data_IF_514794847382
#
_entry.id   IF_514794847382
#
_cell.length_a   1.000
_cell.length_b   1.000
_cell.length_c   1.000
_cell.angle_alpha   90.00
_cell.angle_beta   90.00
_cell.angle_gamma   90.00
#
_symmetry.space_group_name_H-M   'P 1'
#
loop_
_entity.id
_entity.type
_entity.pdbx_description
1 polymer ?
#
# COMPACT_ATOMS: atom_id res chain seq x y z
N UNK A 1 -15.65 -22.61 -12.13
CA UNK A 1 -15.93 -22.17 -10.92
C UNK A 1 -16.75 -21.98 -10.81
N UNK A 2 -17.84 -21.72 -9.64
CA UNK A 2 -19.21 -21.36 -9.60
C UNK A 2 -19.34 -19.98 -8.90
N UNK A 3 -19.64 -18.83 -9.36
CA UNK A 3 -19.18 -17.79 -8.48
C UNK A 3 -20.25 -17.75 -7.01
N UNK A 4 -20.87 -17.15 -5.94
CA UNK A 4 -21.38 -17.42 -4.68
C UNK A 4 -22.50 -16.83 -5.37
N UNK A 5 -23.51 -16.68 -4.63
CA UNK A 5 -25.40 -16.14 -4.62
C UNK A 5 -24.91 -14.60 -4.02
N UNK A 6 -25.00 -13.62 -5.42
CA UNK A 6 -24.89 -12.95 -4.93
C UNK A 6 -25.97 -11.42 -4.70
N UNK A 7 -26.22 -10.93 -3.51
CA UNK A 7 -26.97 -9.52 -2.94
C UNK A 7 -27.96 -8.95 -4.15
N UNK A 8 -29.14 -8.82 -4.27
CA UNK A 8 -29.94 -8.04 -4.76
C UNK A 8 -29.11 -6.70 -4.82
N UNK A 9 -29.05 -6.23 -5.86
CA UNK A 9 -29.54 -5.84 -7.71
C UNK A 9 -28.67 -7.09 -8.23
N UNK A 10 -27.29 -7.70 -8.03
CA UNK A 10 -26.52 -7.75 -8.11
C UNK A 10 -26.13 -9.23 -8.49
N UNK A 11 -27.26 -10.13 -7.77
CA UNK A 11 -28.03 -11.41 -8.48
C UNK A 11 -28.18 -11.57 -9.99
N UNK A 12 -28.33 -10.31 -10.50
CA UNK A 12 -29.02 -10.65 -11.95
C UNK A 12 -27.81 -9.96 -12.64
N UNK A 13 -26.99 -9.62 -12.49
CA UNK A 13 -25.52 -9.06 -12.92
C UNK A 13 -24.52 -10.17 -14.02
N UNK A 14 -24.36 -9.68 -14.81
CA UNK A 14 -23.26 -10.12 -16.18
C UNK A 14 -21.73 -10.36 -15.06
N UNK A 15 -21.79 -10.91 -15.16
CA UNK A 15 -20.58 -11.26 -14.33
C UNK A 15 -19.06 -11.88 -15.68
N UNK A 16 -18.17 -10.85 -15.36
CA UNK A 16 -17.07 -11.13 -16.65
C UNK A 16 -15.55 -11.18 -15.85
N UNK A 17 -14.92 -12.38 -16.05
CA UNK A 17 -13.65 -12.46 -15.90
C UNK A 17 -12.68 -10.71 -15.63
N UNK A 18 -12.31 -10.47 -14.86
CA UNK A 18 -11.31 -9.01 -14.78
C UNK A 18 -10.06 -9.54 -14.44
N UNK A 19 -9.44 -9.04 -15.13
CA UNK A 19 -7.52 -8.97 -15.03
C UNK A 19 -7.39 -8.64 -13.43
N UNK A 20 -6.72 -9.86 -12.45
CA UNK A 20 -6.13 -10.19 -11.36
C UNK A 20 -4.82 -9.95 -11.00
N UNK A 21 -4.13 -9.44 -9.86
CA UNK A 21 -3.08 -9.33 -9.93
C UNK A 21 -3.29 -11.26 -8.91
N UNK A 22 -1.64 -11.39 -8.53
CA UNK A 22 -1.24 -13.32 -8.17
C UNK A 22 -2.13 -13.26 -7.21
N UNK A 23 -2.63 -12.49 -6.27
CA UNK A 23 -3.19 -13.15 -4.64
C UNK A 23 -5.00 -12.86 -4.95
N UNK A 24 -5.92 -12.50 -5.51
CA UNK A 24 -7.14 -12.08 -5.72
C UNK A 24 -7.61 -11.93 -7.27
N UNK A 25 -8.36 -12.77 -7.38
CA UNK A 25 -9.36 -13.13 -8.78
C UNK A 25 -10.39 -12.35 -8.46
N UNK A 26 -10.92 -11.57 -9.64
CA UNK A 26 -11.72 -9.92 -9.78
C UNK A 26 -12.73 -10.91 -11.21
N UNK A 27 -14.05 -10.43 -11.04
CA UNK A 27 -15.41 -10.43 -11.57
C UNK A 27 -15.49 -9.17 -11.88
N UNK A 28 -15.28 -8.42 -12.54
CA UNK A 28 -16.33 -7.02 -13.21
C UNK A 28 -18.11 -7.83 -13.62
N UNK A 29 -18.50 -6.91 -12.93
CA UNK A 29 -20.25 -7.17 -12.32
C UNK A 29 -20.56 -5.90 -13.28
N UNK A 30 -21.76 -6.40 -14.47
CA UNK A 30 -22.10 -4.96 -14.63
C UNK A 30 -23.59 -5.37 -14.95
N UNK A 31 -24.74 -4.30 -14.39
CA UNK A 31 -25.98 -4.85 -14.05
C UNK A 31 -26.88 -3.04 -14.89
N UNK A 32 -27.32 -3.03 -16.33
CA UNK A 32 -27.44 -1.68 -16.73
C UNK A 32 -25.84 -0.81 -16.53
N UNK A 33 -26.27 0.43 -16.53
CA UNK A 33 -25.23 1.31 -16.03
C UNK A 33 -23.88 0.95 -15.12
N UNK A 34 -24.80 0.39 -13.95
CA UNK A 34 -23.94 0.37 -12.83
C UNK A 34 -23.25 -1.00 -13.26
N UNK A 35 -21.96 -1.02 -12.42
CA UNK A 35 -20.49 -1.67 -12.52
C UNK A 35 -20.11 -2.23 -10.68
N UNK A 36 -19.98 -3.11 -10.65
CA UNK A 36 -19.53 -3.86 -9.30
C UNK A 36 -18.40 -4.38 -9.43
N UNK A 37 -16.94 -4.56 -8.76
CA UNK A 37 -16.28 -5.72 -8.52
C UNK A 37 -16.37 -6.50 -7.66
N UNK A 38 -16.69 -7.95 -8.48
CA UNK A 38 -16.28 -8.89 -7.49
C UNK A 38 -15.10 -9.34 -7.52
N UNK A 39 -14.83 -9.50 -5.85
CA UNK A 39 -13.43 -10.14 -5.83
C UNK A 39 -13.23 -11.22 -4.81
N UNK A 40 -12.14 -12.27 -5.03
CA UNK A 40 -12.91 -13.47 -4.36
C UNK A 40 -11.12 -13.52 -4.22
N UNK A 41 -10.60 -13.61 -2.50
CA UNK A 41 -9.29 -13.75 -1.94
C UNK A 41 -9.06 -15.39 -1.91
N UNK A 42 -7.77 -15.46 -2.67
CA UNK A 42 -6.58 -16.49 -3.21
C UNK A 42 -6.11 -17.40 -1.70
N UNK A 43 -6.66 -18.36 -2.01
CA UNK A 43 -5.74 -19.22 -0.26
C UNK A 43 -4.10 -19.44 -0.83
N UNK A 44 -3.43 -18.78 -1.94
CA UNK A 44 -2.02 -18.67 -2.15
C UNK A 44 -1.32 -17.61 -1.49
N UNK A 45 -0.53 -18.36 -0.29
CA UNK A 45 0.59 -17.33 0.29
C UNK A 45 0.21 -16.20 0.65
N UNK A 46 0.20 -16.14 2.14
CA UNK A 46 0.26 -15.15 2.69
C UNK A 46 1.19 -14.69 3.17
N UNK A 47 1.98 -13.79 3.03
CA UNK A 47 3.58 -13.69 3.29
C UNK A 47 3.06 -12.25 4.26
N UNK A 48 2.35 -12.53 5.00
CA UNK A 48 1.85 -11.40 6.46
C UNK A 48 0.86 -11.08 5.43
N UNK A 49 -0.34 -11.24 5.27
CA UNK A 49 -1.20 -10.99 5.22
C UNK A 49 -2.55 -11.09 6.29
N UNK A 50 -3.30 -10.30 6.44
CA UNK A 50 -4.51 -10.71 7.19
C UNK A 50 -5.53 -9.94 7.11
N UNK A 51 -6.78 -10.89 6.17
CA UNK A 51 -7.72 -10.86 6.38
C UNK A 51 -8.60 -10.02 6.98
N UNK A 52 -8.48 -9.93 8.50
CA UNK A 52 -9.39 -9.36 9.19
C UNK A 52 -9.07 -7.45 9.27
N UNK A 53 -7.29 -7.30 9.42
CA UNK A 53 -6.97 -6.20 9.04
C UNK A 53 -7.40 -5.36 8.08
N UNK A 54 -7.04 -6.33 6.87
CA UNK A 54 -7.60 -5.67 5.25
C UNK A 54 -8.94 -5.04 5.21
N UNK A 55 -9.71 -5.86 6.26
CA UNK A 55 -11.10 -5.67 6.19
C UNK A 55 -11.38 -4.51 6.76
N UNK A 56 -11.24 -4.32 7.94
CA UNK A 56 -11.24 -3.30 8.94
C UNK A 56 -10.67 -2.01 7.98
N UNK A 57 -9.51 -2.18 7.72
CA UNK A 57 -8.92 -0.85 7.08
C UNK A 57 -10.03 -0.20 5.81
N UNK A 58 -10.16 -1.79 4.96
CA UNK A 58 -10.88 -1.15 3.81
C UNK A 58 -12.67 -0.74 4.33
N UNK A 59 -13.16 -1.15 5.30
CA UNK A 59 -14.28 -0.55 5.68
C UNK A 59 -14.23 0.62 5.80
N UNK A 60 -13.17 1.10 6.75
CA UNK A 60 -12.91 2.61 7.32
C UNK A 60 -12.71 3.33 5.91
N UNK A 61 -12.08 3.22 5.06
CA UNK A 61 -11.41 3.39 4.26
C UNK A 61 -12.49 3.85 3.35
N UNK A 62 -13.65 2.97 3.05
CA UNK A 62 -15.04 3.12 2.35
C UNK A 62 -15.78 4.57 3.32
N UNK A 63 -15.96 4.18 3.92
CA UNK A 63 -16.67 5.15 5.06
C UNK A 63 -16.27 6.48 5.05
N UNK A 64 -14.71 6.77 4.90
CA UNK A 64 -13.80 8.46 4.57
C UNK A 64 -13.88 8.44 3.17
N UNK A 65 -14.64 7.56 2.15
CA UNK A 65 -14.79 8.01 0.72
C UNK A 65 -12.94 8.15 0.41
N UNK A 66 -12.16 6.96 0.99
CA UNK A 66 -11.26 6.94 0.00
C UNK A 66 -10.62 5.95 -1.12
N UNK A 67 -11.27 4.52 -0.06
CA UNK A 67 -11.78 3.30 -1.43
C UNK A 67 -12.98 3.44 -1.42
N UNK A 68 -13.20 2.53 -2.51
CA UNK A 68 -14.75 2.26 -3.21
C UNK A 68 -15.00 1.17 -2.33
N UNK A 69 -16.25 1.92 -2.22
CA UNK A 69 -17.52 1.40 -1.02
C UNK A 69 -17.78 -0.10 -1.38
N UNK A 70 -17.35 -0.79 0.14
CA UNK A 70 -18.09 -2.13 0.02
C UNK A 70 -19.54 -2.24 0.10
N UNK A 71 -20.38 -3.17 -0.78
CA UNK A 71 -21.27 -2.79 -0.75
C UNK A 71 -21.31 -4.60 -0.15
N UNK A 72 -20.65 -5.56 -0.16
CA UNK A 72 -21.09 -6.72 0.53
C UNK A 72 -19.87 -7.71 0.50
N UNK A 73 -20.16 -8.50 1.05
CA UNK A 73 -19.15 -9.62 2.10
C UNK A 73 -19.42 -10.79 2.57
N UNK A 74 -18.85 -11.82 2.00
CA UNK A 74 -19.36 -13.52 1.90
C UNK A 74 -18.22 -14.34 2.24
N UNK A 75 -17.54 -14.98 3.84
CA UNK A 75 -16.27 -15.34 3.47
C UNK A 75 -15.37 -15.02 2.96
N UNK A 76 -14.27 -15.81 1.84
CA UNK A 76 -13.28 -15.07 0.78
C UNK A 76 -13.81 -13.57 0.05
N UNK A 77 -15.29 -13.86 -0.05
CA UNK A 77 -15.81 -13.00 -1.78
C UNK A 77 -16.06 -11.11 -0.93
N UNK A 78 -15.49 -10.70 -1.16
CA UNK A 78 -15.91 -9.08 -1.55
C UNK A 78 -16.70 -8.71 -2.97
N UNK A 79 -17.69 -8.10 -2.57
CA UNK A 79 -18.16 -7.10 -3.70
C UNK A 79 -18.12 -5.62 -2.99
N UNK A 80 -17.25 -4.80 -4.02
CA UNK A 80 -17.30 -3.34 -3.82
C UNK A 80 -18.19 -2.75 -5.31
N UNK A 81 -17.98 -1.31 -4.97
CA UNK A 81 -18.27 -0.40 -6.64
C UNK A 81 -17.28 -0.73 -7.37
N UNK A 82 -17.48 -0.70 -8.36
CA UNK A 82 -16.30 -0.18 -9.41
C UNK A 82 -15.87 1.12 -9.39
N UNK A 83 -14.56 1.35 -9.74
CA UNK A 83 -14.10 2.46 -10.09
C UNK A 83 -13.72 2.89 -11.13
N UNK A 84 -14.04 3.45 -12.15
CA UNK A 84 -13.41 3.58 -13.69
C UNK A 84 -12.64 4.77 -13.82
N UNK A 85 -11.44 4.30 -12.94
CA UNK A 85 -10.84 5.41 -13.37
C UNK A 85 -9.09 4.84 -13.80
N UNK A 86 -8.37 5.36 -13.97
CA UNK A 86 -6.75 4.83 -14.19
C UNK A 86 -6.19 4.95 -12.61
N UNK A 87 -5.11 3.81 -13.05
CA UNK A 87 -4.14 3.90 -12.02
C UNK A 87 -3.02 4.54 -12.11
N UNK A 88 -2.19 4.79 -11.47
CA UNK A 88 -0.70 5.95 -11.52
C UNK A 88 -0.23 6.57 -10.59
N UNK A 89 0.84 7.42 -11.07
CA UNK A 89 1.60 8.25 -9.60
C UNK A 89 0.92 9.25 -9.44
N UNK A 90 1.15 9.62 -8.82
CA UNK A 90 0.48 11.27 -7.90
C UNK A 90 1.65 12.48 -8.97
N UNK A 91 0.88 12.65 -10.53
CA UNK A 91 1.91 13.84 -11.43
C UNK A 91 1.87 14.62 -10.88
N UNK A 92 0.82 15.18 -10.05
CA UNK A 92 0.48 16.21 -9.93
C UNK A 92 0.51 16.69 -8.74
N UNK A 93 0.59 18.38 -8.19
CA UNK A 93 0.58 19.05 -6.53
C UNK A 93 -0.81 18.26 -6.01
N UNK A 94 -1.83 18.50 -6.80
CA UNK A 94 -3.32 18.12 -6.46
C UNK A 94 -3.18 16.95 -5.86
N UNK A 95 -2.75 15.56 -6.85
CA UNK A 95 -2.81 14.26 -6.68
C UNK A 95 -1.93 14.42 -5.18
N UNK A 96 -0.55 14.43 -5.06
CA UNK A 96 0.10 14.63 -3.85
C UNK A 96 -0.37 14.91 -2.93
N UNK A 97 -1.29 16.07 -2.84
CA UNK A 97 -1.92 16.35 -1.86
C UNK A 97 -3.08 15.44 -1.15
N UNK A 98 -3.87 14.85 -2.21
CA UNK A 98 -4.80 13.95 -1.92
C UNK A 98 -4.19 12.85 -1.56
N UNK A 99 -3.43 12.57 -2.24
CA UNK A 99 -2.27 11.36 -1.06
C UNK A 99 -1.54 11.75 0.10
N UNK A 100 -1.46 12.62 0.55
CA UNK A 100 -1.07 12.93 1.66
C UNK A 100 -1.96 13.03 2.74
N UNK A 101 -3.23 14.16 2.38
CA UNK A 101 -4.56 13.56 3.17
C UNK A 101 -4.97 12.41 3.18
N UNK A 102 -4.80 11.52 2.52
CA UNK A 102 -4.82 9.98 3.05
C UNK A 102 -4.21 9.43 3.61
N UNK A 103 -2.91 9.41 3.48
CA UNK A 103 -2.17 8.97 5.25
C UNK A 103 -2.04 9.71 6.01
N UNK A 104 -2.18 10.96 6.38
CA UNK A 104 -2.59 11.90 7.29
C UNK A 104 -4.23 10.81 7.85
N UNK A 105 -5.17 10.79 7.73
CA UNK A 105 -6.33 10.65 7.76
C UNK A 105 -5.78 8.66 8.71
N UNK A 106 -5.41 7.83 7.72
CA UNK A 106 -4.97 6.89 8.06
C UNK A 106 -4.38 6.92 9.59
N UNK A 107 -3.06 7.18 9.03
CA UNK A 107 -1.97 7.93 10.36
C UNK A 107 -3.14 8.11 11.92
N UNK A 108 -4.19 9.04 11.77
CA UNK A 108 -5.15 9.21 12.29
C UNK A 108 -6.06 8.28 13.32
N UNK A 109 -6.44 6.99 12.16
CA UNK A 109 -7.54 5.62 12.89
C UNK A 109 -6.91 5.19 14.25
N UNK A 110 -7.69 5.30 15.58
CA UNK A 110 -7.69 4.17 16.19
C UNK A 110 -8.20 2.80 16.36
N UNK A 111 -6.86 2.01 15.53
CA UNK A 111 -7.51 0.68 14.81
C UNK A 111 -5.73 -0.13 15.89
N UNK A 112 -5.71 -0.60 16.99
CA UNK A 112 -4.92 -1.14 17.97
C UNK A 112 -4.83 -2.10 17.60
N UNK A 113 -5.93 -3.12 17.21
CA UNK A 113 -5.89 -4.86 17.08
C UNK A 113 -5.35 -5.12 15.28
N UNK A 114 -4.67 -4.16 14.36
CA UNK A 114 -3.96 -4.30 13.70
C UNK A 114 -2.73 -4.71 14.08
N UNK A 115 -2.08 -5.97 12.70
CA UNK A 115 -0.78 -6.46 12.82
C UNK A 115 0.41 -5.73 13.21
N UNK A 116 1.22 -5.85 13.37
CA UNK A 116 2.38 -4.72 13.69
C UNK A 116 3.27 -5.25 11.94
N UNK A 117 3.96 -4.09 11.37
CA UNK A 117 4.76 -4.39 10.60
C UNK A 117 6.44 -4.75 11.22
N UNK A 118 6.73 -5.94 11.21
CA UNK A 118 7.77 -6.21 11.71
C UNK A 118 9.42 -5.93 10.71
N UNK A 119 9.83 -4.80 10.54
CA UNK A 119 10.49 -4.45 9.49
C UNK A 119 12.10 -5.45 9.45
N UNK A 120 12.40 -5.11 10.58
CA UNK A 120 13.66 -6.35 10.47
C UNK A 120 13.14 -7.77 10.34
N UNK A 121 12.31 -8.15 10.81
CA UNK A 121 12.22 -9.66 10.90
C UNK A 121 11.41 -10.03 9.49
N UNK A 122 10.72 -9.41 8.64
CA UNK A 122 9.76 -9.47 7.55
C UNK A 122 11.29 -9.36 6.55
N UNK A 123 11.99 -8.68 6.60
CA UNK A 123 13.00 -8.74 5.69
C UNK A 123 13.90 -10.23 5.81
N UNK A 124 14.63 -10.66 7.11
CA UNK A 124 15.09 -11.68 6.91
C UNK A 124 13.84 -13.02 6.75
N UNK A 125 12.81 -13.11 7.23
CA UNK A 125 12.17 -14.16 6.68
C UNK A 125 11.94 -14.25 4.86
N UNK A 126 11.67 -13.00 4.50
CA UNK A 126 12.28 -13.22 2.91
C UNK A 126 13.57 -13.25 2.35
N UNK A 127 14.79 -13.63 3.32
CA UNK A 127 15.84 -14.30 2.90
C UNK A 127 16.88 -12.81 2.36
N UNK A 128 17.09 -11.83 3.28
CA UNK A 128 17.67 -10.95 3.52
C UNK A 128 18.74 -11.36 4.02
N UNK A 129 20.36 -10.75 2.89
CA UNK A 129 21.54 -10.84 3.30
C UNK A 129 22.64 -10.57 3.94
N UNK A 130 23.35 -10.84 4.62
CA UNK A 130 25.01 -9.28 5.22
C UNK A 130 24.75 -8.13 4.25
N UNK A 131 24.43 -7.90 3.32
CA UNK A 131 24.68 -7.37 2.24
C UNK A 131 23.33 -5.76 2.37
N UNK A 132 22.57 -6.17 3.44
CA UNK A 132 21.80 -5.88 3.07
C UNK A 132 21.39 -3.95 3.83
N UNK A 133 20.58 -3.28 3.71
CA UNK A 133 20.96 -1.56 3.98
C UNK A 133 20.52 -2.01 5.71
N UNK A 134 21.41 -2.76 6.64
CA UNK A 134 21.40 -2.76 8.14
C UNK A 134 21.43 -1.34 8.89
N UNK A 135 22.57 -0.70 8.25
CA UNK A 135 22.61 0.78 8.94
C UNK A 135 21.25 1.87 8.92
N UNK A 136 20.58 1.75 7.96
CA UNK A 136 19.05 2.15 7.99
C UNK A 136 18.47 1.65 9.01
N UNK A 137 17.99 0.19 9.28
CA UNK A 137 17.39 -0.50 9.75
C UNK A 137 17.89 -0.07 11.55
N UNK A 138 19.10 -0.20 11.92
CA UNK A 138 19.65 0.56 12.85
C UNK A 138 18.82 2.15 13.21
N UNK A 139 19.17 2.40 12.31
CA UNK A 139 18.77 4.06 12.37
C UNK A 139 17.23 4.02 13.45
N UNK A 140 16.59 3.51 12.46
CA UNK A 140 14.99 3.28 12.78
C UNK A 140 14.83 2.78 14.43
N UNK A 141 15.32 1.87 14.27
CA UNK A 141 15.52 0.55 15.55
C UNK A 141 16.43 1.79 16.84
N UNK A 142 16.97 2.78 16.71
CA UNK A 142 17.65 3.30 17.57
C UNK A 142 16.80 4.50 18.08
N UNK A 143 15.55 4.87 17.32
CA UNK A 143 14.87 6.12 17.73
C UNK A 143 13.38 5.57 17.16
N UNK A 144 12.37 4.68 18.21
CA UNK A 144 11.48 3.97 17.68
C UNK A 144 10.19 4.83 17.86
N UNK A 145 9.58 4.94 16.77
CA UNK A 145 8.16 6.01 16.83
C UNK A 145 6.93 5.21 17.53
N UNK A 146 5.83 6.23 17.88
CA UNK A 146 4.63 4.94 17.86
C UNK A 146 3.97 4.71 16.28
N UNK A 147 3.05 3.39 16.46
CA UNK A 147 3.18 2.84 15.53
C UNK A 147 1.71 3.87 15.19
N UNK A 148 1.53 3.93 13.61
CA UNK A 148 0.21 4.28 13.21
C UNK A 148 0.01 3.29 11.89
N UNK A 149 -1.84 3.47 11.53
CA UNK A 149 -2.25 2.48 11.06
C UNK A 149 -1.48 2.93 9.63
N UNK A 150 -1.34 2.07 8.77
CA UNK A 150 -0.28 2.25 7.34
C UNK A 150 -1.25 1.53 6.09
N UNK A 151 -1.28 1.95 4.74
CA UNK A 151 -1.65 1.14 4.02
C UNK A 151 -0.17 -0.15 3.54
N UNK A 152 0.88 0.17 3.34
CA UNK A 152 2.26 -0.93 3.37
C UNK A 152 2.40 -1.14 1.83
N UNK A 153 1.14 -0.86 1.28
CA UNK A 153 1.44 -0.91 -0.62
C UNK A 153 1.12 0.39 -1.22
N UNK A 154 1.59 1.45 -0.91
CA UNK A 154 1.15 2.59 -1.18
C UNK A 154 2.11 2.85 -2.74
N UNK A 155 1.86 2.10 -3.83
CA UNK A 155 2.64 2.08 -4.91
C UNK A 155 1.19 2.91 -6.36
N UNK A 156 1.57 3.06 -7.32
CA UNK A 156 1.50 3.79 -8.21
C UNK A 156 0.20 3.03 -8.69
N UNK A 157 -0.27 1.48 -8.92
CA UNK A 157 -0.96 0.54 -8.97
C UNK A 157 -2.24 0.52 -8.26
N UNK A 158 -2.38 1.16 -6.97
CA UNK A 158 -2.86 1.08 -5.75
C UNK A 158 -3.68 2.03 -6.11
N UNK A 159 -3.39 3.37 -6.64
CA UNK A 159 -3.44 4.98 -6.39
C UNK A 159 -4.54 4.85 -7.91
N UNK A 160 -5.97 5.45 -7.39
CA UNK A 160 -6.77 5.25 -8.93
C UNK A 160 -7.22 7.09 -8.94
N UNK A 161 -6.93 7.63 -10.27
CA UNK A 161 -7.36 9.20 -10.26
C UNK A 161 -8.56 9.46 -11.09
N UNK A 162 -9.07 10.39 -10.42
CA UNK A 162 -10.07 11.20 -11.32
C UNK A 162 -9.84 12.29 -10.90
N UNK A 163 -8.72 12.90 -12.14
CA UNK A 163 -8.33 14.41 -12.16
C UNK A 163 -7.49 14.08 -10.19
N UNK A 164 -7.57 15.38 -9.35
CA UNK A 164 -7.19 15.39 -7.85
C UNK A 164 -8.23 14.02 -6.95
N UNK A 165 -8.89 13.17 -7.82
CA UNK A 165 -9.89 12.78 -6.63
C UNK A 165 -9.17 11.08 -6.51
N UNK A 166 -8.30 11.04 -5.49
CA UNK A 166 -7.93 9.54 -5.34
C UNK A 166 -8.87 8.62 -4.66
N UNK A 167 -9.17 7.47 -5.25
CA UNK A 167 -9.20 6.61 -4.72
C UNK A 167 -8.13 5.52 -4.16
N UNK A 168 -7.55 4.92 -3.48
CA UNK A 168 -7.25 3.65 -2.95
C UNK A 168 -7.54 2.48 -2.96
N UNK A 169 -7.00 0.87 -2.97
CA UNK A 169 -7.59 -0.08 -3.25
C UNK A 169 -6.38 -0.82 -2.82
N UNK A 170 -6.66 -2.25 -2.54
CA UNK A 170 -5.35 -3.55 -1.79
C UNK A 170 -5.00 -3.19 -0.39
N UNK A 171 -5.65 -3.07 0.38
CA UNK A 171 -5.55 -2.93 1.32
C UNK A 171 -4.68 -3.98 2.31
N UNK A 172 -4.34 -5.33 1.42
CA UNK A 172 -4.32 -6.75 2.06
C UNK A 172 -2.91 -6.44 2.52
N UNK A 173 -2.03 -5.98 2.62
CA UNK A 173 -1.00 -5.53 3.43
C UNK A 173 -1.05 -4.70 4.88
N UNK A 174 -2.29 -3.98 5.19
CA UNK A 174 -2.28 -2.87 5.97
C UNK A 174 -2.25 -3.52 7.26
N UNK A 175 -1.87 -2.66 8.27
CA UNK A 175 -1.04 -2.96 9.48
C UNK A 175 -0.25 -1.59 10.35
N UNK A 176 -0.13 -1.91 11.16
CA UNK A 176 0.63 -0.71 12.66
C UNK A 176 2.21 -0.61 11.65
N UNK A 177 2.86 0.45 11.25
CA UNK A 177 3.85 0.68 10.87
C UNK A 177 4.25 2.03 11.51
N UNK A 178 5.54 2.29 11.18
CA UNK A 178 6.35 3.30 11.56
C UNK A 178 5.51 4.73 10.68
N UNK A 179 5.77 6.11 10.98
CA UNK A 179 4.89 7.06 10.26
C UNK A 179 5.54 7.72 9.14
N UNK A 180 7.18 7.25 8.83
CA UNK A 180 7.73 7.15 7.83
C UNK A 180 7.40 5.95 6.63
N UNK A 181 6.79 5.00 6.71
CA UNK A 181 6.43 3.80 5.89
C UNK A 181 5.59 4.47 4.91
N UNK A 182 4.43 4.47 5.18
CA UNK A 182 4.04 4.96 3.51
C UNK A 182 4.24 5.78 2.76
N UNK A 183 4.84 7.34 3.95
CA UNK A 183 5.50 8.35 3.07
C UNK A 183 7.24 7.68 2.10
N UNK A 184 7.68 6.76 2.82
CA UNK A 184 8.83 6.11 2.15
C UNK A 184 8.41 5.62 0.68
N UNK A 185 7.11 5.12 0.76
CA UNK A 185 6.48 4.56 0.20
C UNK A 185 6.48 5.07 -1.19
N UNK A 186 5.79 5.99 -1.26
CA UNK A 186 5.63 6.95 -2.09
C UNK A 186 6.62 7.92 -2.63
N UNK A 187 7.84 8.31 -1.65
CA UNK A 187 8.89 8.56 -2.15
C UNK A 187 9.26 7.64 -3.26
N UNK A 188 9.89 6.38 -2.87
CA UNK A 188 10.24 6.12 -3.99
C UNK A 188 9.48 5.41 -5.41
N UNK A 189 8.14 4.90 -5.13
CA UNK A 189 7.36 4.72 -6.04
C UNK A 189 6.85 5.32 -6.68
N UNK A 190 6.41 6.56 -6.29
CA UNK A 190 5.78 7.76 -6.98
C UNK A 190 6.95 8.50 -8.02
N UNK A 191 8.80 8.07 -7.57
CA UNK A 191 9.62 8.77 -8.20
C UNK A 191 9.51 10.75 -6.97
N UNK A 192 9.40 10.62 -6.46
CA UNK A 192 9.44 11.80 -5.95
C UNK A 192 10.80 12.17 -4.93
N UNK A 193 11.11 14.06 -5.69
CA UNK A 193 12.26 14.31 -4.11
C UNK A 193 11.74 13.94 -2.48
N UNK A 194 12.85 13.50 -2.06
CA UNK A 194 12.30 13.58 -0.58
C UNK A 194 12.19 15.05 0.03
N UNK A 195 12.80 15.94 -0.36
CA UNK A 195 12.54 17.18 0.25
C UNK A 195 11.65 17.72 -0.26
N UNK A 196 10.66 17.41 -1.20
CA UNK A 196 9.73 17.74 -2.00
C UNK A 196 8.53 17.07 -1.30
N UNK A 197 8.57 16.01 -1.09
CA UNK A 197 7.09 15.31 -0.09
C UNK A 197 7.37 15.71 1.16
N UNK A 198 8.92 15.94 2.31
CA UNK A 198 8.78 16.79 3.31
C UNK A 198 8.21 18.18 3.56
N UNK A 199 8.29 18.97 2.56
CA UNK A 199 7.85 20.14 2.43
C UNK A 199 6.54 20.08 2.26
N UNK A 200 5.48 19.35 1.11
CA UNK A 200 4.56 19.24 0.76
C UNK A 200 3.44 18.65 2.18
N UNK A 201 4.01 17.74 3.12
CA UNK A 201 3.92 16.87 4.29
C UNK A 201 3.50 18.27 5.33
N UNK A 202 4.22 18.90 5.55
CA UNK A 202 4.56 19.85 6.58
C UNK A 202 3.49 21.20 6.39
N UNK A 203 3.43 21.35 5.30
CA UNK A 203 2.56 22.31 4.60
C UNK A 203 1.14 21.70 5.07
N UNK A 204 0.83 20.75 4.65
CA UNK A 204 -0.34 20.01 4.99
C UNK A 204 -0.69 19.96 6.73
N UNK A 205 0.06 19.65 7.06
CA UNK A 205 0.24 18.54 8.75
C UNK A 205 0.37 19.80 9.65
N UNK A 206 1.44 20.72 9.69
CA UNK A 206 1.73 21.15 9.92
C UNK A 206 3.24 20.23 11.14
N UNK A 207 3.22 19.19 10.49
CA UNK A 207 4.37 17.96 11.33
C UNK A 207 5.33 18.17 10.55
N UNK A 208 6.72 18.20 10.92
CA UNK A 208 7.99 18.49 10.10
C UNK A 208 8.48 16.87 10.12
N UNK A 209 9.46 16.79 8.54
CA UNK A 209 9.76 15.34 8.45
C UNK A 209 11.35 15.52 8.33
N UNK A 210 11.78 14.67 9.44
CA UNK A 210 13.55 14.52 9.30
C UNK A 210 14.23 13.44 8.10
N UNK A 211 14.26 14.66 7.63
CA UNK A 211 14.85 13.61 6.28
C UNK A 211 15.53 12.62 6.18
N UNK A 212 16.69 12.46 7.56
CA UNK A 212 17.77 11.36 7.41
C UNK A 212 16.57 9.75 8.09
N UNK A 213 15.98 10.13 8.65
CA UNK A 213 14.48 9.12 8.80
C UNK A 213 13.63 8.95 7.65
N UNK A 214 13.27 9.99 6.74
CA UNK A 214 13.01 9.77 5.63
C UNK A 214 13.81 8.39 4.36
N UNK A 215 14.93 9.02 4.32
CA UNK A 215 15.98 8.25 3.70
C UNK A 215 16.67 7.03 4.21
N UNK A 216 16.45 6.93 5.67
CA UNK A 216 16.91 5.58 6.31
C UNK A 216 15.28 4.39 6.16
N UNK A 217 14.06 4.93 6.20
CA UNK A 217 12.87 4.70 5.63
C UNK A 217 12.63 4.19 4.41
N UNK A 218 13.07 5.16 3.50
CA UNK A 218 13.37 4.43 2.07
C UNK A 218 14.11 3.48 1.75
N UNK A 219 15.28 2.96 2.16
CA UNK A 219 16.35 2.05 2.26
C UNK A 219 15.28 1.12 2.61
N UNK A 220 14.76 1.19 3.84
CA UNK A 220 13.98 -0.02 4.41
C UNK A 220 13.08 -0.40 3.74
N UNK A 221 12.06 0.21 3.38
CA UNK A 221 11.31 -0.09 2.50
C UNK A 221 11.74 -0.65 1.03
N UNK A 222 12.49 -0.07 0.36
CA UNK A 222 12.56 -0.80 -0.70
C UNK A 222 13.33 -1.99 -0.99
N UNK A 223 14.64 -1.58 0.62
CA UNK A 223 14.65 -3.28 0.84
C UNK A 223 13.72 -4.02 0.92
N UNK A 224 12.85 -4.00 1.46
CA UNK A 224 11.88 -5.29 2.25
C UNK A 224 10.78 -5.34 0.61
N UNK A 225 10.64 -4.36 -0.49
CA UNK A 225 10.14 -4.69 -1.30
C UNK A 225 10.88 -5.80 -2.81
N UNK A 226 12.82 -5.27 -2.70
CA UNK A 226 13.63 -6.10 -2.90
C UNK A 226 13.71 -7.88 -2.54
N UNK A 227 13.64 -7.50 -1.35
CA UNK A 227 13.38 -9.37 -0.63
C UNK A 227 12.29 -9.76 -1.39
N UNK A 228 10.97 -9.20 -1.27
CA UNK A 228 9.90 -9.78 -1.70
C UNK A 228 9.57 -10.31 -3.19
N UNK A 229 10.18 -9.25 -3.80
CA UNK A 229 10.54 -9.48 -5.77
C UNK A 229 11.15 -10.81 -5.64
N UNK A 230 12.52 -11.06 -5.15
CA UNK A 230 13.33 -12.37 -5.25
C UNK A 230 12.95 -14.07 -4.56
N UNK A 231 11.10 -13.16 -3.84
CA UNK A 231 10.66 -14.53 -3.30
C UNK A 231 9.94 -15.37 -4.54
N UNK A 232 10.42 -16.55 -4.47
CA UNK A 232 10.04 -17.63 -5.46
C UNK A 232 9.10 -17.40 -6.27
N UNK A 233 7.85 -17.39 -4.76
CA UNK A 233 6.71 -17.02 -5.51
C UNK A 233 5.94 -15.75 -6.08
N UNK A 234 6.36 -14.77 -5.57
CA UNK A 234 5.95 -13.23 -6.24
C UNK A 234 6.25 -13.53 -7.58
N UNK A 235 7.15 -13.92 -8.32
CA UNK A 235 6.99 -13.97 -9.85
C UNK A 235 7.39 -12.57 -10.00
N UNK A 236 8.07 -11.77 -9.29
CA UNK A 236 8.63 -10.37 -10.09
C UNK A 236 9.45 -10.22 -10.03
N UNK A 237 10.69 -11.06 -10.00
CA UNK A 237 12.22 -11.24 -9.79
C UNK A 237 12.71 -9.75 -10.85
N UNK A 238 11.97 -9.99 -11.73
CA UNK A 238 12.61 -8.32 -12.75
C UNK A 238 12.64 -7.37 -11.81
N UNK A 239 11.76 -7.14 -11.22
CA UNK A 239 11.74 -5.73 -10.10
C UNK A 239 12.75 -5.30 -9.05
N UNK A 240 13.67 -6.81 -8.79
CA UNK A 240 14.43 -6.60 -7.75
C UNK A 240 15.56 -5.36 -7.54
N UNK A 241 16.16 -5.71 -9.21
CA UNK A 241 17.09 -4.75 -9.34
C UNK A 241 16.92 -3.34 -9.01
N UNK A 242 15.93 -3.24 -9.43
CA UNK A 242 14.93 -1.35 -9.40
C UNK A 242 15.12 -0.98 -7.91
N UNK A 243 14.69 -1.98 -7.06
CA UNK A 243 14.69 -1.64 -5.64
C UNK A 243 15.60 -1.31 -5.41
N UNK A 244 17.27 -2.44 -5.30
CA UNK A 244 18.32 -2.56 -5.06
C UNK A 244 19.02 -1.19 -5.24
N UNK A 245 18.91 -1.05 -6.36
CA UNK A 245 19.62 0.80 -6.27
C UNK A 245 18.96 1.21 -5.83
N UNK A 246 17.14 1.64 -5.21
CA UNK A 246 16.61 2.69 -5.00
C UNK A 246 17.50 2.54 -3.43
N UNK A 247 17.26 1.80 -2.39
CA UNK A 247 17.54 1.30 -1.17
C UNK A 247 19.76 1.75 -1.17
N UNK A 248 20.24 1.30 -2.02
CA UNK A 248 21.78 1.95 -2.05
C UNK A 248 21.75 3.68 -2.30
N UNK A 249 20.94 4.06 -3.52
CA UNK A 249 20.60 5.27 -3.74
C UNK A 249 20.34 6.25 -1.89
N UNK A 250 20.03 5.39 -1.08
CA UNK A 250 19.01 5.87 0.01
C UNK A 250 20.42 5.92 1.30
N UNK A 251 21.50 5.14 0.96
CA UNK A 251 22.39 5.13 1.85
C UNK A 251 23.49 6.13 1.66
N UNK A 252 23.50 6.65 0.15
CA UNK A 252 24.60 7.38 -0.21
C UNK A 252 23.82 8.69 0.27
N UNK A 253 22.80 9.09 0.09
CA UNK A 253 21.69 10.10 0.29
C UNK A 253 21.83 10.44 1.99
N UNK A 254 22.00 9.10 3.20
CA UNK A 254 21.80 9.03 4.34
C UNK A 254 23.35 10.02 4.76
N UNK A 255 24.59 9.16 4.22
CA UNK A 255 25.64 9.41 4.20
C UNK A 255 26.71 10.72 4.32
N UNK A 256 25.64 11.62 3.01
CA UNK A 256 26.01 13.00 2.38
C UNK A 256 25.23 13.84 3.59
N UNK A 257 24.49 13.09 4.79
CA UNK A 257 23.50 14.54 5.74
C UNK A 257 24.60 14.70 7.29
N UNK A 258 25.94 13.91 6.92
CA UNK A 258 26.61 13.74 8.06
C UNK A 258 27.57 14.71 7.73
#
# INVERSE_FOLDING_TARGET
>A
MTLPPLPEPWAQAKAQVFGGGLTNRHWLLTLGEQRALLRQNSAALELGIDRQAELALWQAASQAGISPPLLWLQGQWTLSRFIDAPTGPASQEGQLASLLKAVAWLQGLAMPTLPVLPLRARALALGAGADSPWAAYQLIEADPLPLVPAHVDLNPQNCLWQQQRLWLIDWEYGSLADPYYDLAAIFITHELAPQHLANAWQALTLKPIRLARLWAMGAVFAHLCECWCRHPQAGYLAYAAHYRKAWGQCLVALEGLH
#
